data_IF_904568518867
#
_entry.id   IF_904568518867
#
_cell.length_a   1.000
_cell.length_b   1.000
_cell.length_c   1.000
_cell.angle_alpha   90.00
_cell.angle_beta   90.00
_cell.angle_gamma   90.00
#
_symmetry.space_group_name_H-M   'P 1'
#
loop_
_entity.id
_entity.type
_entity.pdbx_description
1 polymer ?
#
# COMPACT_ATOMS: atom_id res chain seq x y z
N UNK A 1 -26.06 -17.22 9.94
CA UNK A 1 -26.14 -16.51 8.39
C UNK A 1 -24.61 -15.45 8.80
N UNK A 2 -23.71 -16.32 8.92
CA UNK A 2 -22.43 -15.68 8.53
C UNK A 2 -21.74 -15.89 7.22
N UNK A 3 -21.74 -15.40 6.15
CA UNK A 3 -20.88 -15.34 4.63
C UNK A 3 -19.91 -14.23 4.85
N UNK A 4 -18.60 -14.60 5.87
CA UNK A 4 -17.53 -13.93 6.03
C UNK A 4 -16.80 -14.57 4.62
N UNK A 5 -17.00 -13.96 3.42
CA UNK A 5 -15.82 -13.69 2.55
C UNK A 5 -14.95 -13.51 2.87
N UNK A 6 -13.68 -14.84 2.76
CA UNK A 6 -12.33 -14.33 3.29
C UNK A 6 -11.43 -13.67 2.23
N UNK A 7 -11.56 -12.22 2.51
CA UNK A 7 -11.01 -11.56 1.61
C UNK A 7 -9.68 -11.54 1.78
N UNK A 8 -8.70 -12.21 1.39
CA UNK A 8 -7.11 -12.44 0.93
C UNK A 8 -7.01 -10.90 1.12
N UNK A 9 -5.81 -10.44 2.16
CA UNK A 9 -5.34 -8.87 2.16
C UNK A 9 -4.06 -8.89 1.61
N UNK A 10 -3.14 -8.32 0.85
CA UNK A 10 -2.10 -8.00 0.36
C UNK A 10 -1.61 -6.42 0.83
N UNK A 11 0.12 -7.25 1.27
CA UNK A 11 0.67 -5.93 1.59
C UNK A 11 1.33 -5.30 0.50
N UNK A 12 1.43 -3.95 -0.21
CA UNK A 12 1.85 -3.48 -1.23
C UNK A 12 2.76 -2.81 -0.69
N UNK A 13 4.03 -3.03 -0.88
CA UNK A 13 5.16 -1.98 -0.70
C UNK A 13 5.73 -1.29 -1.72
N UNK A 14 5.61 0.37 -1.79
CA UNK A 14 5.75 1.49 -2.61
C UNK A 14 7.14 1.65 -2.57
N UNK A 15 8.48 1.78 -3.19
CA UNK A 15 9.96 2.64 -2.78
C UNK A 15 9.03 4.23 -3.78
N UNK A 16 8.92 5.47 -3.04
CA UNK A 16 8.26 6.45 -3.36
C UNK A 16 9.72 7.54 -3.48
N UNK A 17 9.86 8.54 -4.12
CA UNK A 17 10.23 9.40 -4.11
C UNK A 17 9.76 10.74 -2.75
N UNK A 18 10.46 11.30 -2.21
CA UNK A 18 10.24 11.78 -0.65
C UNK A 18 10.06 13.39 -1.00
N UNK A 19 9.12 13.82 -1.37
CA UNK A 19 8.82 15.27 -1.66
C UNK A 19 7.35 15.52 -1.53
N UNK A 20 6.56 16.80 -1.28
CA UNK A 20 5.82 17.25 -1.28
C UNK A 20 4.76 17.05 -2.45
N UNK A 21 3.18 16.54 -1.82
CA UNK A 21 2.35 15.96 -2.25
C UNK A 21 2.41 14.34 -2.63
N UNK A 22 4.02 13.53 -2.83
CA UNK A 22 3.74 12.56 -2.81
C UNK A 22 3.00 10.98 -2.75
N UNK A 23 2.43 11.55 -1.41
CA UNK A 23 1.06 10.51 -0.33
C UNK A 23 -0.20 10.97 -1.30
N UNK A 24 -0.23 12.18 -1.78
CA UNK A 24 -2.18 12.71 -1.73
C UNK A 24 -1.73 12.07 -3.21
N UNK A 25 -0.78 11.68 -4.52
CA UNK A 25 -0.49 11.00 -5.86
C UNK A 25 -1.04 9.75 -5.45
N UNK A 26 -0.23 9.07 -4.44
CA UNK A 26 -0.87 7.46 -4.25
C UNK A 26 -1.69 7.39 -4.10
N UNK A 27 -2.29 7.71 -2.91
CA UNK A 27 -3.38 7.34 -2.33
C UNK A 27 -4.43 8.10 -3.13
N UNK A 28 -4.48 8.96 -3.83
CA UNK A 28 -5.38 9.82 -4.84
C UNK A 28 -6.05 8.44 -5.97
N UNK A 29 -4.35 8.03 -6.56
CA UNK A 29 -4.95 6.72 -7.46
C UNK A 29 -5.74 5.55 -7.15
N UNK A 30 -5.74 5.47 -5.67
CA UNK A 30 -6.69 4.32 -5.25
C UNK A 30 -8.29 5.13 -4.79
N UNK A 31 -8.43 6.46 -4.19
CA UNK A 31 -9.43 6.93 -4.13
C UNK A 31 -10.51 6.89 -5.63
N UNK A 32 -9.25 6.95 -6.43
CA UNK A 32 -10.39 7.85 -7.72
C UNK A 32 -10.90 6.30 -8.52
N UNK A 33 -10.13 5.11 -8.01
CA UNK A 33 -10.71 3.48 -8.71
C UNK A 33 -11.61 3.11 -7.89
N UNK A 34 -12.12 3.79 -6.33
CA UNK A 34 -13.08 3.16 -5.62
C UNK A 34 -12.26 2.16 -4.67
N UNK A 35 -11.12 1.81 -4.65
CA UNK A 35 -10.17 0.56 -3.65
C UNK A 35 -10.05 1.52 -2.70
N UNK A 36 -10.82 0.32 -1.74
CA UNK A 36 -10.51 0.59 -0.19
C UNK A 36 -8.86 0.65 0.15
N UNK A 37 -8.54 1.05 0.91
CA UNK A 37 -7.07 1.14 1.43
C UNK A 37 -7.08 0.65 3.02
N UNK A 38 -7.22 -1.02 3.54
CA UNK A 38 -7.55 -0.99 5.01
C UNK A 38 -6.34 -0.13 5.85
N UNK A 39 -5.54 -0.20 5.41
CA UNK A 39 -3.89 0.05 6.44
C UNK A 39 -3.07 0.48 5.36
N UNK A 40 -2.18 1.82 6.02
CA UNK A 40 -1.40 3.05 5.47
C UNK A 40 -0.43 3.01 6.78
N UNK A 41 1.18 2.68 5.92
CA UNK A 41 2.14 3.10 6.70
C UNK A 41 3.40 3.92 5.66
N UNK A 42 3.76 4.60 6.17
CA UNK A 42 5.23 5.68 5.76
C UNK A 42 6.08 5.84 6.08
N UNK A 43 7.42 5.25 6.08
CA UNK A 43 8.55 5.49 6.33
C UNK A 43 9.52 6.10 5.86
N UNK A 44 10.22 7.34 6.11
CA UNK A 44 11.27 8.07 5.42
C UNK A 44 12.46 6.71 5.56
N UNK A 45 13.41 6.64 4.55
CA UNK A 45 15.03 6.22 4.66
C UNK A 45 16.06 6.79 5.02
N UNK A 46 16.82 6.56 5.70
CA UNK A 46 18.16 6.92 5.77
C UNK A 46 18.41 7.67 4.12
N UNK A 47 18.42 9.12 4.52
CA UNK A 47 19.07 10.50 3.89
C UNK A 47 17.73 10.75 3.55
N UNK A 48 16.28 11.04 3.58
CA UNK A 48 15.35 11.62 3.38
C UNK A 48 14.80 11.90 1.70
N UNK A 49 15.59 11.58 0.97
CA UNK A 49 14.95 11.63 -0.32
C UNK A 49 13.98 10.70 -0.82
N UNK A 50 14.03 9.44 -0.10
CA UNK A 50 12.92 8.28 -0.45
C UNK A 50 11.89 7.80 0.93
N UNK A 51 10.78 7.72 0.52
CA UNK A 51 10.11 7.13 1.35
C UNK A 51 9.82 5.54 1.68
N UNK A 52 9.23 4.69 1.85
CA UNK A 52 8.40 3.20 1.75
C UNK A 52 7.14 3.73 2.72
N UNK A 53 6.21 3.67 1.69
CA UNK A 53 4.75 3.31 2.11
C UNK A 53 4.43 1.87 1.86
N UNK A 54 4.12 1.24 2.95
CA UNK A 54 2.88 0.05 3.08
C UNK A 54 1.53 0.55 2.66
N UNK A 55 0.74 -0.67 1.95
CA UNK A 55 -0.58 -0.48 1.56
C UNK A 55 -1.26 -1.97 1.96
N UNK A 56 -1.60 -2.13 2.74
CA UNK A 56 -2.93 -3.25 3.33
C UNK A 56 -4.23 -3.07 2.34
N UNK A 57 -4.31 -4.06 1.45
CA UNK A 57 -5.49 -4.06 0.07
C UNK A 57 -5.90 -5.15 0.31
N UNK A 58 -7.20 -4.93 -0.29
CA UNK A 58 -7.83 -6.06 -0.77
C UNK A 58 -7.07 -7.27 -2.38
N UNK A 59 -6.94 -8.52 -1.98
CA UNK A 59 -6.54 -9.14 -3.31
C UNK A 59 -7.75 -9.25 -4.71
N UNK A 60 -8.33 -8.24 -5.07
CA UNK A 60 -9.11 -8.87 -6.18
C UNK A 60 -8.71 -8.35 -7.25
N UNK A 61 -9.64 -9.09 -8.31
CA UNK A 61 -9.11 -8.82 -9.78
C UNK A 61 -8.65 -8.12 -10.34
N UNK A 62 -8.81 -6.94 -9.63
CA UNK A 62 -8.73 -5.32 -10.32
C UNK A 62 -7.18 -4.94 -9.54
N UNK A 63 -6.49 -5.50 -8.81
CA UNK A 63 -5.39 -5.37 -7.76
C UNK A 63 -4.36 -5.00 -9.03
N UNK A 64 -4.07 -5.76 -9.68
CA UNK A 64 -2.99 -6.35 -11.36
C UNK A 64 -2.59 -4.92 -11.91
N UNK A 65 -4.65 -4.40 -12.50
CA UNK A 65 -4.13 -3.18 -12.79
C UNK A 65 -3.93 -2.14 -12.05
N UNK A 66 -4.14 -2.25 -10.66
CA UNK A 66 -3.82 -0.78 -9.71
C UNK A 66 -2.33 -0.74 -9.53
N UNK A 67 -1.57 -1.82 -9.63
CA UNK A 67 -0.19 -2.05 -9.42
C UNK A 67 0.45 -1.36 -11.19
N UNK A 68 0.01 -1.70 -11.94
CA UNK A 68 0.23 -1.08 -13.00
C UNK A 68 0.42 0.28 -13.20
N UNK A 69 -0.83 0.54 -12.58
CA UNK A 69 -1.19 2.30 -12.24
C UNK A 69 -0.31 3.05 -11.66
N UNK A 70 0.22 1.99 -10.46
CA UNK A 70 0.90 3.16 -9.46
C UNK A 70 2.59 3.05 -9.93
N UNK A 71 2.68 2.14 -11.04
CA UNK A 71 4.37 1.74 -11.16
C UNK A 71 4.69 3.22 -12.45
N UNK A 72 3.47 3.51 -12.58
CA UNK A 72 3.53 5.04 -13.80
C UNK A 72 3.29 6.19 -13.37
N UNK A 73 3.30 6.32 -12.15
CA UNK A 73 3.87 7.28 -11.49
C UNK A 73 5.22 7.40 -11.19
N UNK A 74 5.17 8.94 -11.71
CA UNK A 74 6.87 9.31 -11.49
C UNK A 74 7.77 9.52 -10.43
N UNK A 75 6.70 9.44 -9.71
CA UNK A 75 7.47 9.44 -8.36
C UNK A 75 7.42 7.87 -7.56
N UNK A 76 7.35 6.97 -8.13
CA UNK A 76 6.99 5.77 -7.53
C UNK A 76 8.43 5.28 -8.44
N UNK A 77 9.53 4.80 -7.62
CA UNK A 77 10.51 4.09 -7.78
C UNK A 77 10.34 2.74 -8.30
N UNK A 78 9.39 1.64 -6.76
CA UNK A 78 9.60 0.04 -7.24
C UNK A 78 8.41 -0.04 -6.26
N UNK A 79 7.46 -1.00 -6.83
CA UNK A 79 6.41 -1.85 -6.29
C UNK A 79 6.41 -3.11 -5.94
N UNK A 80 6.52 -3.52 -4.89
CA UNK A 80 6.22 -4.95 -4.28
C UNK A 80 5.33 -5.46 -3.61
N UNK A 81 4.51 -6.63 -4.39
CA UNK A 81 3.39 -7.24 -3.84
C UNK A 81 3.82 -8.45 -2.54
N UNK A 82 3.34 -8.15 -1.43
CA UNK A 82 3.58 -9.62 0.35
C UNK A 82 2.07 -9.81 -0.07
N UNK A 83 2.22 -11.38 -0.05
CA UNK A 83 1.14 -12.53 0.50
C UNK A 83 1.12 -11.81 1.71
N UNK A 84 0.26 -12.92 2.44
CA UNK A 84 0.33 -13.22 3.96
C UNK A 84 1.11 -13.37 4.82
N UNK A 85 2.29 -13.57 4.52
CA UNK A 85 3.83 -13.48 4.94
C UNK A 85 3.76 -12.21 5.58
N UNK A 86 3.63 -11.33 5.48
CA UNK A 86 4.20 -9.91 5.60
C UNK A 86 3.55 -9.41 6.57
N UNK A 87 4.09 -9.48 7.84
CA UNK A 87 2.95 -9.32 9.27
C UNK A 87 3.10 -7.73 9.96
N UNK A 88 3.62 -6.96 9.13
CA UNK A 88 3.92 -5.46 9.32
C UNK A 88 2.85 -5.05 9.93
N UNK A 89 1.43 -4.27 9.53
CA UNK A 89 0.29 -3.94 10.12
C UNK A 89 -0.03 -5.11 11.24
N UNK A 90 0.43 -6.24 11.46
CA UNK A 90 0.04 -7.20 12.73
C UNK A 90 0.87 -6.56 13.86
N UNK A 91 2.11 -6.29 13.12
CA UNK A 91 3.38 -5.80 14.47
C UNK A 91 2.91 -4.77 14.96
N UNK A 92 2.96 -3.48 14.15
CA UNK A 92 2.30 -2.23 14.73
C UNK A 92 1.14 -2.13 15.47
N UNK A 93 -0.23 -3.45 15.38
CA UNK A 93 -1.35 -3.20 15.76
C UNK A 93 -0.72 -3.67 17.34
N UNK A 94 0.45 -4.45 17.37
CA UNK A 94 0.91 -5.00 19.01
C UNK A 94 1.14 -3.99 19.87
N UNK A 95 1.76 -2.79 19.64
CA UNK A 95 2.12 -1.82 20.52
C UNK A 95 0.94 -0.96 20.90
N UNK A 96 -0.25 -0.94 20.73
CA UNK A 96 -1.59 -0.46 20.61
C UNK A 96 -2.70 -1.26 21.41
N UNK A 97 -2.17 -2.34 21.78
CA UNK A 97 -2.60 -3.39 23.01
C UNK A 97 -1.87 -3.06 24.13
#
# INVERSE_FOLDING_TARGET
MQTASSSTQVTLELSVRNHPGVMSHVCGLFARRAFNVEGIMCMPLPGGEQSRIWLLVNDDDRLAQMISQVEKLEDVLEVRRHGDDTRIFEQVAEFYR
#
